data_IF_721015534950
#
_entry.id   IF_721015534950
#
_cell.length_a   1.000
_cell.length_b   1.000
_cell.length_c   1.000
_cell.angle_alpha   90.00
_cell.angle_beta   90.00
_cell.angle_gamma   90.00
#
_symmetry.space_group_name_H-M   'P 1'
#
loop_
_entity.id
_entity.type
_entity.pdbx_description
1 polymer ?
#
# COMPACT_ATOMS: atom_id res chain seq x y z
N UNK A 1 17.19 -6.83 -16.27
CA UNK A 1 17.06 -6.47 -14.73
C UNK A 1 15.56 -6.51 -14.23
N UNK A 2 15.87 -7.70 -13.58
CA UNK A 2 14.63 -7.83 -12.60
C UNK A 2 14.78 -7.99 -11.29
N UNK A 3 14.26 -6.81 -10.55
CA UNK A 3 13.92 -6.63 -9.54
C UNK A 3 14.45 -7.27 -8.23
N UNK A 4 15.31 -6.67 -7.79
CA UNK A 4 16.57 -7.21 -5.90
C UNK A 4 15.54 -7.79 -5.32
N UNK A 5 14.07 -7.82 -5.36
CA UNK A 5 13.05 -8.05 -4.74
C UNK A 5 11.95 -9.00 -5.60
N UNK A 6 11.00 -9.63 -4.87
CA UNK A 6 10.05 -10.33 -5.15
C UNK A 6 8.22 -8.79 -4.39
N UNK A 7 7.52 -8.92 -5.24
CA UNK A 7 6.32 -7.82 -4.68
C UNK A 7 5.45 -8.77 -4.83
N UNK A 8 4.11 -9.02 -3.58
CA UNK A 8 3.03 -9.81 -3.39
C UNK A 8 1.91 -9.22 -3.05
N UNK A 9 0.70 -9.32 -3.29
CA UNK A 9 -0.44 -8.82 -2.82
C UNK A 9 -1.70 -9.44 -2.55
N UNK A 10 -2.61 -10.19 -1.90
CA UNK A 10 -3.60 -10.71 -1.38
C UNK A 10 -4.48 -9.77 -0.88
N UNK A 11 -5.46 -9.24 -1.56
CA UNK A 11 -5.94 -9.39 -3.31
C UNK A 11 -4.93 -9.03 -3.51
N UNK A 12 -4.12 -8.91 -5.19
CA UNK A 12 -3.32 -8.24 -5.79
C UNK A 12 -3.71 -6.79 -6.70
N UNK A 13 -5.25 -6.71 -6.84
CA UNK A 13 -5.23 -5.43 -7.10
C UNK A 13 -7.04 -5.65 -7.55
N UNK A 14 -7.93 -4.69 -8.14
CA UNK A 14 -9.25 -5.04 -8.34
C UNK A 14 -9.26 -5.69 -9.21
N UNK A 15 -8.63 -5.71 -10.29
CA UNK A 15 -8.58 -6.87 -11.43
C UNK A 15 -9.12 -8.61 -10.84
N UNK A 16 -9.07 -8.99 -9.85
CA UNK A 16 -9.57 -9.95 -9.53
C UNK A 16 -10.74 -10.29 -9.64
N UNK A 17 -11.90 -8.58 -9.66
CA UNK A 17 -12.94 -9.30 -9.70
C UNK A 17 -13.90 -9.19 -11.57
N UNK A 18 -14.66 -9.83 -11.81
CA UNK A 18 -15.00 -10.12 -12.48
C UNK A 18 -15.72 -8.49 -13.41
N UNK A 19 -15.79 -7.84 -12.67
CA UNK A 19 -16.66 -6.56 -13.25
C UNK A 19 -15.73 -5.86 -13.28
N UNK A 20 -14.50 -5.56 -13.14
CA UNK A 20 -13.75 -4.57 -13.94
C UNK A 20 -13.19 -4.93 -15.00
N UNK A 21 -13.58 -6.01 -15.66
CA UNK A 21 -12.56 -6.34 -17.34
C UNK A 21 -11.27 -6.71 -16.85
N UNK A 22 -10.78 -6.88 -15.77
CA UNK A 22 -9.11 -6.50 -15.53
C UNK A 22 -8.45 -5.45 -16.16
N UNK A 23 -8.58 -4.19 -16.96
CA UNK A 23 -8.56 -2.62 -17.40
C UNK A 23 -8.48 -1.72 -16.48
N UNK A 24 -8.62 -2.32 -15.00
CA UNK A 24 -8.46 -1.63 -13.71
C UNK A 24 -6.54 -0.95 -14.07
N UNK A 25 -5.95 0.20 -14.35
CA UNK A 25 -4.91 0.67 -14.05
C UNK A 25 -4.18 0.51 -12.84
N UNK A 26 -4.92 0.39 -11.17
CA UNK A 26 -4.81 0.78 -9.84
C UNK A 26 -3.80 -0.57 -9.64
N UNK A 27 -2.92 -1.03 -10.36
CA UNK A 27 -2.49 -2.47 -10.34
C UNK A 27 -1.45 -2.15 -8.88
N UNK A 28 -0.63 -3.57 -8.83
CA UNK A 28 0.34 -3.21 -7.56
C UNK A 28 1.44 -3.00 -7.69
N UNK A 29 1.94 -2.85 -8.78
CA UNK A 29 3.24 -2.40 -9.36
C UNK A 29 3.00 -0.77 -8.95
N UNK A 30 2.19 0.12 -9.09
CA UNK A 30 2.23 1.13 -8.41
C UNK A 30 2.64 1.44 -7.02
N UNK A 31 2.70 0.63 -6.26
CA UNK A 31 3.14 0.63 -4.85
C UNK A 31 5.08 1.04 -4.86
N UNK A 32 5.54 1.15 -5.95
CA UNK A 32 7.27 0.62 -6.68
C UNK A 32 7.71 1.56 -7.73
N UNK A 33 6.18 2.44 -8.43
CA UNK A 33 6.49 3.17 -9.59
C UNK A 33 7.20 4.43 -9.87
N UNK A 34 7.51 4.71 -8.35
CA UNK A 34 8.56 6.32 -7.95
C UNK A 34 7.51 7.43 -7.93
N UNK A 35 6.31 7.38 -8.34
CA UNK A 35 5.55 8.37 -8.27
C UNK A 35 4.75 8.54 -7.15
N UNK A 36 5.05 8.60 -6.04
CA UNK A 36 4.08 8.73 -4.20
C UNK A 36 3.69 10.09 -4.17
N UNK A 37 3.78 11.03 -4.20
CA UNK A 37 3.49 12.23 -3.71
C UNK A 37 2.91 12.61 -5.51
N UNK A 38 0.71 12.33 -5.24
CA UNK A 38 0.24 12.31 -6.34
C UNK A 38 -1.24 12.37 -5.92
N UNK A 39 -2.21 12.70 -6.90
CA UNK A 39 -3.44 12.90 -6.70
C UNK A 39 -3.81 12.17 -8.47
N UNK A 40 -3.14 11.83 -9.36
CA UNK A 40 -3.97 10.88 -10.05
C UNK A 40 -3.55 9.40 -9.46
N UNK A 41 -4.63 8.83 -9.78
CA UNK A 41 -5.30 7.26 -9.38
C UNK A 41 -4.74 6.71 -10.28
N UNK A 42 -4.23 6.43 -11.59
CA UNK A 42 -3.00 6.13 -12.60
C UNK A 42 -1.67 5.37 -11.73
N UNK A 43 -1.48 6.18 -11.00
CA UNK A 43 -0.16 6.01 -10.11
C UNK A 43 -0.41 5.59 -9.10
N UNK A 44 -1.71 4.87 -8.32
CA UNK A 44 -1.99 4.63 -6.82
C UNK A 44 -2.30 3.01 -6.85
N UNK A 45 -2.02 2.33 -6.20
CA UNK A 45 -2.53 1.15 -6.21
C UNK A 45 -4.08 1.20 -5.47
N UNK A 46 -4.82 0.21 -6.10
CA UNK A 46 -5.94 -0.38 -5.30
C UNK A 46 -6.20 -1.79 -4.97
N UNK A 47 -6.93 -2.04 -4.01
CA UNK A 47 -7.55 -3.37 -4.34
C UNK A 47 -8.72 -3.70 -3.38
N UNK A 48 -9.58 -4.85 -3.83
CA UNK A 48 -10.68 -4.70 -3.35
C UNK A 48 -11.12 -4.55 -1.71
N UNK A 49 -12.34 -3.41 -1.03
CA UNK A 49 -12.15 -4.02 -0.16
C UNK A 49 -12.93 -5.43 0.71
N UNK A 50 -12.30 -5.71 1.37
CA UNK A 50 -13.37 -7.07 1.49
C UNK A 50 -14.49 -7.06 2.64
N UNK A 51 -15.71 -6.99 2.38
CA UNK A 51 -17.13 -6.60 3.39
C UNK A 51 -16.93 -7.77 4.31
N UNK A 52 -16.34 -8.97 4.23
CA UNK A 52 -16.28 -10.18 5.29
C UNK A 52 -15.23 -9.79 6.43
N UNK A 53 -14.26 -8.71 6.66
CA UNK A 53 -13.33 -8.31 7.35
C UNK A 53 -11.96 -9.17 7.30
N UNK A 54 -11.42 -9.60 5.99
CA UNK A 54 -10.25 -10.18 5.34
C UNK A 54 -9.26 -8.83 5.38
N UNK A 55 -8.30 -9.08 5.81
CA UNK A 55 -7.36 -7.54 5.70
C UNK A 55 -6.37 -7.96 4.66
N UNK A 56 -6.19 -6.96 3.45
CA UNK A 56 -5.62 -6.63 2.24
C UNK A 56 -4.27 -6.56 2.87
N UNK A 57 -3.25 -8.15 2.41
CA UNK A 57 -1.91 -8.07 2.96
C UNK A 57 -1.14 -7.90 1.57
N UNK A 58 0.26 -7.07 1.58
CA UNK A 58 1.44 -6.97 0.84
C UNK A 58 2.93 -7.69 1.91
N UNK A 59 2.96 -8.30 0.56
CA UNK A 59 4.09 -8.98 0.88
C UNK A 59 5.43 -8.28 0.02
N UNK A 60 6.53 -8.18 0.50
CA UNK A 60 8.10 -8.32 0.04
C UNK A 60 8.95 -9.22 0.54
N UNK A 61 9.77 -9.70 -0.39
CA UNK A 61 10.17 -10.92 -0.17
C UNK A 61 11.54 -10.33 -0.95
N UNK A 62 12.76 -9.88 -0.16
CA UNK A 62 13.92 -9.74 -0.33
C UNK A 62 14.94 -10.33 -1.68
N UNK A 63 15.00 -11.66 -0.90
CA UNK A 63 15.44 -13.19 -1.44
C UNK A 63 16.86 -13.63 -0.59
N UNK A 64 17.36 -12.72 0.13
CA UNK A 64 18.52 -12.37 0.85
C UNK A 64 18.26 -11.57 2.27
N UNK A 65 18.93 -12.15 3.57
CA UNK A 65 18.68 -11.13 4.84
C UNK A 65 19.27 -9.64 4.41
N UNK A 66 18.29 -9.50 4.69
CA UNK A 66 17.93 -7.47 4.25
C UNK A 66 17.61 -6.84 5.50
N UNK A 67 18.42 -5.56 5.68
CA UNK A 67 18.04 -5.16 7.27
C UNK A 67 17.16 -3.82 6.58
N UNK A 68 15.70 -3.76 7.15
CA UNK A 68 15.41 -3.09 6.82
C UNK A 68 15.25 -1.87 7.93
N UNK A 69 15.37 -0.51 7.92
CA UNK A 69 15.65 0.28 8.70
C UNK A 69 14.31 1.08 8.65
N UNK A 70 13.28 0.97 7.80
CA UNK A 70 11.90 2.40 8.17
C UNK A 70 10.96 1.73 6.95
N UNK A 71 10.01 1.78 6.87
CA UNK A 71 8.42 1.80 5.64
C UNK A 71 8.10 3.16 5.69
N UNK A 72 8.00 3.78 4.67
CA UNK A 72 7.36 5.00 4.23
C UNK A 72 5.95 4.36 3.02
N UNK A 73 4.91 5.24 4.03
CA UNK A 73 3.63 4.77 3.12
C UNK A 73 2.78 6.22 2.49
N UNK A 74 2.49 6.55 1.58
CA UNK A 74 1.93 7.36 0.97
C UNK A 74 0.06 6.70 0.67
N UNK A 75 -0.75 7.21 1.57
CA UNK A 75 -1.98 6.48 1.50
C UNK A 75 -2.98 7.19 0.33
N UNK A 76 -3.83 6.48 -0.20
CA UNK A 76 -4.52 6.85 -1.46
C UNK A 76 -4.80 7.87 -1.04
N UNK A 77 -4.86 9.26 -1.76
CA UNK A 77 -4.86 10.26 -2.20
C UNK A 77 -5.70 10.92 -3.10
N UNK A 78 -6.28 10.70 -3.99
CA UNK A 78 -6.71 11.14 -5.12
C UNK A 78 -8.17 12.19 -5.16
N UNK A 79 -8.29 12.27 -4.39
CA UNK A 79 -9.46 13.47 -3.65
C UNK A 79 -9.59 13.39 -2.21
N UNK A 80 -10.12 14.72 -1.80
CA UNK A 80 -10.12 14.87 -0.13
C UNK A 80 -11.64 13.91 0.34
N UNK A 81 -12.16 13.19 -1.09
CA UNK A 81 -13.32 12.41 -0.73
C UNK A 81 -12.52 10.76 -0.86
N UNK A 82 -11.92 10.47 -1.46
CA UNK A 82 -11.78 8.99 -1.67
C UNK A 82 -10.37 9.24 -0.89
N UNK A 83 -9.81 9.60 -0.13
CA UNK A 83 -8.59 9.46 0.88
C UNK A 83 -9.23 8.65 1.94
N UNK A 84 -10.33 8.44 2.14
CA UNK A 84 -11.32 7.82 2.98
C UNK A 84 -11.25 6.59 2.85
N UNK A 85 -10.77 5.63 1.77
CA UNK A 85 -10.33 4.60 0.98
C UNK A 85 -8.75 3.74 1.78
N UNK A 86 -7.74 5.31 2.31
CA UNK A 86 -6.63 4.77 2.64
C UNK A 86 -6.61 4.02 4.00
N UNK A 87 -5.35 3.18 3.93
CA UNK A 87 -4.95 2.15 5.16
C UNK A 87 -5.48 3.26 6.72
N UNK A 88 -6.01 3.17 7.37
CA UNK A 88 -5.91 3.59 8.91
C UNK A 88 -5.18 2.65 9.82
N UNK A 89 -4.90 1.49 9.70
CA UNK A 89 -4.13 0.60 10.89
C UNK A 89 -3.41 -0.04 9.49
N UNK A 90 -1.95 -0.53 10.35
CA UNK A 90 -1.14 -1.24 9.23
C UNK A 90 -0.48 -2.18 10.89
N UNK A 91 -0.33 -3.49 10.57
CA UNK A 91 0.15 -4.57 11.28
C UNK A 91 1.36 -4.97 10.63
N UNK A 92 2.43 -4.78 11.15
CA UNK A 92 3.96 -4.74 10.25
C UNK A 92 4.43 -6.43 10.75
N UNK A 93 4.27 -7.25 10.01
CA UNK A 93 5.57 -8.39 10.39
C UNK A 93 6.53 -8.68 9.54
N UNK A 94 7.61 -9.04 10.39
CA UNK A 94 9.06 -8.95 9.97
C UNK A 94 9.27 -10.95 9.90
N UNK A 95 9.68 -11.23 8.75
CA UNK A 95 10.06 -12.76 8.58
C UNK A 95 8.63 -13.49 9.42
N UNK A 96 7.57 -13.21 9.58
CA UNK A 96 6.17 -13.81 10.14
C UNK A 96 5.83 -13.09 11.27
N UNK A 97 6.93 -12.77 11.88
CA UNK A 97 6.76 -12.16 13.79
C UNK A 97 6.40 -10.93 13.09
N UNK A 98 5.45 -10.77 14.25
CA UNK A 98 4.91 -9.03 14.27
C UNK A 98 5.55 -8.50 15.45
N UNK A 99 6.20 -6.72 14.05
CA UNK A 99 7.19 -5.93 15.05
C UNK A 99 6.46 -4.88 15.35
N UNK A 100 5.01 -4.76 14.75
CA UNK A 100 3.74 -3.36 15.09
C UNK A 100 3.51 -3.49 16.84
N UNK A 101 3.20 -2.15 17.26
CA UNK A 101 2.46 -2.12 18.55
C UNK A 101 1.48 -3.02 18.75
N UNK A 102 0.94 -3.23 20.09
CA UNK A 102 -0.06 -3.92 19.93
C UNK A 102 -1.51 -2.80 19.34
N UNK A 103 -2.13 -3.83 18.42
CA UNK A 103 -2.96 -2.72 17.67
C UNK A 103 -2.98 -2.31 16.51
N UNK A 104 -1.61 -2.32 15.95
CA UNK A 104 -0.77 -1.20 14.97
C UNK A 104 -0.43 -0.02 14.96
N UNK A 105 0.35 -0.23 13.88
CA UNK A 105 0.49 1.56 13.11
C UNK A 105 -0.71 2.23 12.91
N UNK A 106 -1.56 3.30 13.67
CA UNK A 106 -2.37 4.33 13.21
C UNK A 106 -1.70 5.07 12.08
N UNK A 107 -2.30 5.27 10.77
CA UNK A 107 -1.76 6.13 9.72
C UNK A 107 -2.89 6.84 9.19
N UNK A 108 -1.83 8.24 9.32
CA UNK A 108 -2.21 9.50 8.55
C UNK A 108 -3.59 9.32 7.57
N UNK A 109 -4.92 9.94 7.23
CA UNK A 109 -5.72 10.26 6.14
C UNK A 109 -4.82 11.34 5.02
N UNK A 110 -4.89 10.69 3.55
CA UNK A 110 -3.88 11.82 3.25
C UNK A 110 -4.34 13.05 2.73
N UNK A 111 -4.19 13.85 2.28
CA UNK A 111 -4.59 15.43 2.58
C UNK A 111 -5.65 15.64 1.33
N UNK A 112 -5.79 14.86 0.29
CA UNK A 112 -6.68 15.28 -0.92
C UNK A 112 -6.09 16.25 -2.01
N UNK A 113 -4.22 16.32 -2.01
CA UNK A 113 -3.62 17.00 -2.85
C UNK A 113 -2.51 16.68 -2.80
N UNK A 114 -1.49 17.08 -3.77
CA UNK A 114 -0.25 16.99 -4.24
C UNK A 114 1.12 17.64 -3.94
N UNK A 115 0.70 18.99 -3.51
CA UNK A 115 1.52 20.36 -3.11
C UNK A 115 2.32 20.02 -2.13
N UNK A 116 2.62 19.00 -1.54
CA UNK A 116 4.07 18.67 -0.63
C UNK A 116 4.49 17.15 -0.40
N UNK A 117 4.99 16.93 0.18
CA UNK A 117 5.24 14.84 0.51
C UNK A 117 4.70 14.60 1.95
N UNK A 118 3.45 14.03 1.54
CA UNK A 118 2.46 14.02 2.17
C UNK A 118 3.31 12.33 3.60
N UNK A 119 4.18 11.78 3.01
CA UNK A 119 4.76 10.56 3.08
C UNK A 119 4.70 10.52 5.08
N UNK A 120 4.11 9.06 5.33
CA UNK A 120 4.03 8.88 6.69
C UNK A 120 5.36 7.51 7.06
N UNK A 121 6.68 8.03 8.02
CA UNK A 121 7.35 6.81 8.05
C UNK A 121 7.41 6.50 9.53
N UNK A 122 7.16 5.04 9.43
CA UNK A 122 7.65 4.12 10.28
C UNK A 122 8.83 3.47 10.60
N UNK A 123 9.38 3.79 11.23
CA UNK A 123 10.49 3.32 11.74
C UNK A 123 10.67 2.72 13.27
N UNK A 124 11.84 1.80 13.60
CA UNK A 124 11.81 1.30 15.12
C UNK A 124 12.33 2.21 16.29
#
# INVERSE_FOLDING_TARGET
>A
DASDFDLAADPPDLNVLDDTGGEDDRTLDKLLNGRNVTTDDVDMWLAPLDWEGRTNVVKIDFGSATRVSGLRLWNYNKSLEDTYRGVRCLRILADGKEVSPTGGHLVPKAPGVDAFDFSHLIER
#
